data_IF_225005810119
#
_entry.id   IF_225005810119
#
_cell.length_a   1.000
_cell.length_b   1.000
_cell.length_c   1.000
_cell.angle_alpha   90.00
_cell.angle_beta   90.00
_cell.angle_gamma   90.00
#
_symmetry.space_group_name_H-M   'P 1'
#
loop_
_entity.id
_entity.type
_entity.pdbx_description
1 polymer ?
#
# COMPACT_ATOMS: atom_id res chain seq x y z
N UNK A 1 48.14 66.17 63.54
CA UNK A 1 47.75 65.20 62.20
C UNK A 1 48.59 64.00 62.33
N UNK A 2 47.56 62.86 62.45
CA UNK A 2 48.01 61.50 62.77
C UNK A 2 47.98 61.19 61.01
N UNK A 3 49.13 61.25 60.85
CA UNK A 3 49.38 60.73 59.38
C UNK A 3 49.64 59.27 59.05
N UNK A 4 48.48 58.86 58.60
CA UNK A 4 48.73 57.37 58.48
C UNK A 4 49.60 57.13 57.30
N UNK A 5 50.75 56.43 57.27
CA UNK A 5 51.72 56.28 56.71
C UNK A 5 51.28 55.02 55.17
N UNK A 6 51.73 55.73 53.82
CA UNK A 6 51.40 55.32 52.77
C UNK A 6 52.03 53.44 52.63
N UNK A 7 50.71 53.41 51.95
CA UNK A 7 51.01 51.83 51.48
C UNK A 7 52.36 51.65 50.88
N UNK A 8 53.38 50.61 51.79
CA UNK A 8 54.41 50.24 51.19
C UNK A 8 54.17 48.90 50.16
N UNK A 9 54.77 48.80 48.46
CA UNK A 9 54.27 47.96 48.01
C UNK A 9 56.04 47.34 47.80
N UNK A 10 56.06 45.96 48.35
CA UNK A 10 57.39 45.71 48.39
C UNK A 10 57.50 44.86 46.77
N UNK A 11 58.45 44.50 46.93
CA UNK A 11 59.26 43.60 45.66
C UNK A 11 58.71 42.19 45.44
N UNK A 12 58.34 41.72 46.64
CA UNK A 12 57.57 40.75 46.36
C UNK A 12 56.08 40.38 46.14
N UNK A 13 55.56 41.76 46.56
CA UNK A 13 54.36 41.89 46.12
C UNK A 13 54.34 42.22 44.38
N UNK A 14 55.18 42.88 43.92
CA UNK A 14 55.14 43.24 42.61
C UNK A 14 55.71 41.80 41.58
N UNK A 15 56.44 41.45 41.92
CA UNK A 15 56.83 39.83 41.56
C UNK A 15 55.28 38.86 41.86
N UNK A 16 54.74 38.89 42.74
CA UNK A 16 53.63 38.18 42.86
C UNK A 16 52.32 38.50 41.68
N UNK A 17 52.08 39.73 41.47
CA UNK A 17 51.24 40.63 41.00
C UNK A 17 51.74 40.10 39.31
N UNK A 18 53.02 40.10 38.94
CA UNK A 18 53.33 39.96 37.97
C UNK A 18 53.33 38.56 37.44
N UNK A 19 53.56 37.60 38.32
CA UNK A 19 53.59 35.88 37.70
C UNK A 19 51.92 35.40 37.62
N UNK A 20 51.38 36.17 38.22
CA UNK A 20 49.98 36.16 38.61
C UNK A 20 49.59 36.30 37.13
N UNK A 21 49.58 37.73 36.51
CA UNK A 21 49.47 38.23 35.12
C UNK A 21 50.11 37.02 33.81
N UNK A 22 51.23 36.95 34.28
CA UNK A 22 52.26 35.89 33.23
C UNK A 22 51.29 34.59 33.34
N UNK A 23 50.81 34.06 34.28
CA UNK A 23 50.36 32.52 34.03
C UNK A 23 48.89 32.62 33.73
N UNK A 24 48.53 33.90 33.35
CA UNK A 24 47.10 33.90 32.88
C UNK A 24 47.48 33.82 31.20
N UNK A 25 48.45 34.82 30.76
CA UNK A 25 48.99 34.46 29.42
C UNK A 25 49.56 33.82 29.04
N UNK A 26 50.53 32.92 29.53
CA UNK A 26 50.74 31.60 29.23
C UNK A 26 49.66 30.05 29.00
N UNK A 27 48.90 30.22 30.02
CA UNK A 27 47.77 29.29 30.14
C UNK A 27 46.63 29.71 28.75
N UNK A 28 46.51 30.53 28.31
CA UNK A 28 46.32 31.07 26.88
C UNK A 28 47.05 30.60 25.52
N UNK A 29 48.27 29.94 25.84
CA UNK A 29 49.25 29.79 25.38
C UNK A 29 49.75 31.28 24.30
N UNK A 30 49.98 32.11 24.96
CA UNK A 30 50.51 33.45 24.43
C UNK A 30 52.23 33.62 25.06
N UNK A 31 52.98 33.66 24.22
CA UNK A 31 54.17 34.00 24.79
C UNK A 31 54.46 35.53 25.09
N UNK A 32 55.15 35.23 26.42
CA UNK A 32 55.63 36.33 27.21
C UNK A 32 56.45 37.61 26.35
N UNK A 33 56.00 39.01 26.04
CA UNK A 33 56.76 39.83 24.86
C UNK A 33 56.75 41.61 25.86
N UNK A 34 57.92 41.28 26.99
CA UNK A 34 57.96 42.61 27.34
C UNK A 34 57.77 43.84 26.71
N UNK A 35 56.40 44.92 27.67
CA UNK A 35 56.27 46.72 26.96
C UNK A 35 55.01 46.20 26.23
N UNK A 36 54.14 44.46 26.05
CA UNK A 36 53.44 44.61 25.38
C UNK A 36 52.00 44.57 26.30
N UNK A 37 51.57 45.82 26.59
CA UNK A 37 50.08 45.88 27.16
C UNK A 37 49.20 45.32 27.08
N UNK A 38 48.70 44.69 25.84
CA UNK A 38 47.86 44.53 24.93
C UNK A 38 47.71 42.39 25.48
N UNK A 39 49.02 42.00 25.73
CA UNK A 39 48.63 40.39 26.38
C UNK A 39 48.23 39.89 27.11
N UNK A 40 47.60 40.57 28.28
CA UNK A 40 46.29 40.53 29.04
C UNK A 40 44.64 40.17 28.69
N UNK A 41 44.65 41.44 27.68
CA UNK A 41 43.00 41.04 27.10
C UNK A 41 43.23 40.15 25.86
N UNK A 42 44.63 39.80 25.41
CA UNK A 42 44.31 39.00 24.39
C UNK A 42 44.34 37.39 24.82
N UNK A 43 44.59 37.31 26.24
CA UNK A 43 44.56 36.00 26.95
C UNK A 43 43.43 36.07 27.32
N UNK A 44 42.63 36.82 27.89
CA UNK A 44 40.96 37.04 28.22
C UNK A 44 40.37 36.21 27.64
N UNK A 45 40.47 37.21 26.33
CA UNK A 45 39.80 36.80 25.09
C UNK A 45 40.09 35.17 24.39
N UNK A 46 40.65 34.73 24.71
CA UNK A 46 41.58 33.49 24.21
C UNK A 46 40.86 32.29 25.30
N UNK A 47 40.94 33.09 26.32
CA UNK A 47 40.13 31.66 27.39
C UNK A 47 38.67 31.66 27.14
N UNK A 48 38.06 33.07 27.32
CA UNK A 48 36.35 33.07 27.48
C UNK A 48 36.18 32.90 25.90
N UNK A 49 36.92 32.22 24.85
CA UNK A 49 36.26 32.05 23.54
C UNK A 49 36.33 30.32 24.09
N UNK A 50 37.66 30.10 24.48
CA UNK A 50 37.22 28.50 24.39
C UNK A 50 36.39 28.32 25.68
N UNK A 51 35.64 28.86 26.03
CA UNK A 51 34.48 28.09 27.47
C UNK A 51 33.20 28.58 27.01
N UNK A 52 33.11 29.52 26.23
CA UNK A 52 31.78 30.01 25.39
C UNK A 52 30.70 29.11 24.61
N UNK A 53 31.20 28.64 23.72
CA UNK A 53 30.50 27.65 22.69
C UNK A 53 31.65 26.75 21.99
N UNK A 54 31.75 25.69 22.36
CA UNK A 54 32.71 24.21 21.59
C UNK A 54 32.19 24.71 20.03
N UNK A 55 33.39 24.46 19.61
CA UNK A 55 33.68 24.19 18.04
C UNK A 55 32.80 22.83 17.61
N UNK A 56 31.99 22.76 16.46
CA UNK A 56 31.30 21.41 15.90
C UNK A 56 29.96 21.36 17.07
N UNK A 57 29.49 22.23 17.68
CA UNK A 57 28.29 22.54 18.21
C UNK A 57 27.03 23.16 17.54
N UNK A 58 26.23 22.93 16.41
CA UNK A 58 25.25 23.34 16.16
C UNK A 58 24.10 24.53 16.81
N UNK A 59 24.07 25.66 16.87
CA UNK A 59 23.25 26.16 17.34
C UNK A 59 22.46 26.94 16.30
N UNK A 60 20.83 27.01 16.82
CA UNK A 60 19.74 27.71 16.54
C UNK A 60 20.10 29.14 16.78
N UNK A 61 20.38 30.13 15.53
CA UNK A 61 20.42 31.51 15.95
C UNK A 61 19.04 31.73 15.54
N UNK A 62 18.66 32.76 17.03
CA UNK A 62 17.26 33.47 17.26
C UNK A 62 17.58 34.87 16.73
N UNK A 63 17.55 35.32 15.14
CA UNK A 63 18.18 36.55 14.20
C UNK A 63 18.10 36.06 12.95
N UNK A 64 18.61 37.41 12.49
CA UNK A 64 18.82 37.15 11.24
C UNK A 64 19.93 37.07 10.59
N UNK A 65 20.41 36.60 9.56
CA UNK A 65 22.27 35.28 9.25
C UNK A 65 22.70 37.36 8.99
N UNK A 66 22.78 38.38 8.73
CA UNK A 66 23.23 39.16 8.84
C UNK A 66 23.65 40.40 10.63
N UNK A 67 23.17 39.17 11.52
CA UNK A 67 23.72 39.67 12.64
C UNK A 67 24.34 38.36 13.13
N UNK A 68 24.50 37.52 12.55
CA UNK A 68 25.57 36.57 13.10
C UNK A 68 26.51 36.92 14.00
N UNK A 69 27.15 36.33 14.98
CA UNK A 69 28.54 36.71 15.16
C UNK A 69 29.64 36.43 14.32
N UNK A 70 30.50 37.73 14.50
CA UNK A 70 31.86 37.30 13.38
C UNK A 70 32.70 35.87 13.48
N UNK A 71 32.93 35.25 14.89
CA UNK A 71 33.14 34.22 15.22
C UNK A 71 32.10 32.93 14.75
N UNK A 72 31.29 32.75 14.06
CA UNK A 72 30.45 31.99 13.61
C UNK A 72 29.76 32.11 12.38
N UNK A 73 29.75 31.40 11.98
CA UNK A 73 28.93 31.37 10.30
C UNK A 73 27.65 30.00 10.37
N UNK A 74 26.52 30.16 9.55
CA UNK A 74 25.48 29.66 8.97
C UNK A 74 26.13 28.35 8.49
N UNK A 75 25.63 26.99 8.67
CA UNK A 75 25.23 25.98 8.20
C UNK A 75 24.84 25.66 7.42
N UNK A 76 25.17 25.39 6.09
CA UNK A 76 24.80 25.93 4.54
C UNK A 76 26.11 25.33 3.19
N UNK A 77 26.71 24.21 4.20
CA UNK A 77 27.26 23.21 3.00
C UNK A 77 28.19 24.29 2.28
N UNK A 78 28.70 25.66 2.73
CA UNK A 78 29.64 26.16 2.17
C UNK A 78 30.84 26.10 2.51
N UNK A 79 32.09 26.23 1.66
CA UNK A 79 34.02 25.44 1.75
C UNK A 79 34.21 26.52 2.62
N UNK A 80 35.33 26.87 3.76
CA UNK A 80 35.82 27.59 4.23
C UNK A 80 37.42 27.84 3.74
N UNK A 81 38.14 28.38 4.06
CA UNK A 81 39.37 28.72 3.41
C UNK A 81 40.30 28.06 4.98
N UNK A 82 41.02 27.19 5.09
CA UNK A 82 41.93 27.03 6.02
C UNK A 82 42.63 26.87 6.93
N UNK A 83 43.41 28.16 6.13
CA UNK A 83 44.32 29.37 6.62
C UNK A 83 43.49 30.52 7.32
N UNK A 84 42.56 31.16 7.04
CA UNK A 84 41.34 32.00 7.64
C UNK A 84 40.66 31.24 8.91
N UNK A 85 40.04 30.12 9.00
CA UNK A 85 39.80 29.31 10.14
C UNK A 85 40.30 28.45 10.42
N UNK A 86 41.58 28.49 10.80
CA UNK A 86 42.13 27.28 11.60
C UNK A 86 41.44 26.32 12.65
N UNK A 87 40.83 26.87 13.43
CA UNK A 87 40.31 26.32 14.67
C UNK A 87 39.23 25.14 13.93
N UNK A 88 38.42 25.44 13.14
CA UNK A 88 37.06 24.49 12.81
C UNK A 88 37.96 23.66 11.86
N UNK A 89 39.18 23.92 11.19
CA UNK A 89 39.41 23.12 10.13
C UNK A 89 40.37 22.13 10.71
N UNK A 90 41.18 22.25 11.91
CA UNK A 90 41.57 21.53 12.75
C UNK A 90 40.33 20.22 13.55
N UNK A 91 39.48 21.03 13.93
CA UNK A 91 38.25 20.31 14.38
C UNK A 91 37.23 19.28 13.35
N UNK A 92 37.74 19.83 12.25
CA UNK A 92 36.62 19.26 10.96
C UNK A 92 37.76 18.04 10.68
N UNK A 93 38.78 17.79 10.13
CA UNK A 93 39.70 16.61 10.11
C UNK A 93 40.07 15.63 10.84
N UNK A 94 40.04 16.31 12.78
CA UNK A 94 39.83 15.19 13.55
C UNK A 94 38.66 14.40 14.51
N UNK A 95 36.94 15.31 13.26
CA UNK A 95 36.04 15.21 14.18
C UNK A 95 35.47 13.49 13.88
N UNK A 96 35.97 12.47 13.20
CA UNK A 96 35.86 10.88 12.46
C UNK A 96 34.29 10.97 11.90
N UNK A 97 34.00 12.35 11.10
CA UNK A 97 32.87 12.38 10.80
C UNK A 97 32.78 13.63 9.08
N UNK A 98 33.88 13.22 8.63
CA UNK A 98 34.12 14.10 7.26
C UNK A 98 34.80 12.82 6.35
N UNK A 99 34.22 13.73 5.11
CA UNK A 99 34.31 12.57 3.81
C UNK A 99 35.11 13.41 3.04
N UNK A 100 35.21 12.56 1.55
CA UNK A 100 35.85 13.36 0.41
C UNK A 100 34.70 14.57 -0.01
N UNK A 101 34.90 15.92 -0.71
CA UNK A 101 33.96 16.68 -1.26
C UNK A 101 33.36 15.49 -3.15
N UNK A 102 33.84 14.57 -3.32
CA UNK A 102 33.18 13.85 -4.01
C UNK A 102 32.39 13.24 -3.46
N UNK A 103 32.26 12.51 -2.08
CA UNK A 103 31.33 11.68 -1.42
C UNK A 103 30.42 12.72 -0.69
N UNK A 104 30.89 13.81 -0.93
CA UNK A 104 29.85 15.12 -0.11
C UNK A 104 28.99 15.32 -1.33
N UNK A 105 29.39 15.64 -2.51
CA UNK A 105 28.71 15.68 -3.62
C UNK A 105 27.94 14.58 -4.01
N UNK A 106 27.97 13.61 -4.44
CA UNK A 106 27.54 12.50 -4.74
C UNK A 106 26.22 12.07 -3.94
N UNK A 107 26.40 12.22 -2.38
CA UNK A 107 24.93 11.39 -1.38
C UNK A 107 24.75 12.46 -0.97
N UNK A 108 23.30 12.58 -0.95
CA UNK A 108 22.36 13.24 0.53
C UNK A 108 22.73 13.06 1.88
N UNK A 109 23.26 11.27 1.75
CA UNK A 109 23.35 10.72 3.16
C UNK A 109 24.63 11.83 3.84
N UNK A 110 25.51 12.41 3.32
CA UNK A 110 26.74 12.66 3.34
C UNK A 110 26.60 14.69 3.85
N UNK A 111 25.92 15.08 3.58
CA UNK A 111 25.03 16.27 3.70
C UNK A 111 25.33 17.47 4.93
N UNK A 112 25.20 16.62 6.08
CA UNK A 112 25.05 16.77 7.39
C UNK A 112 26.70 16.65 7.88
N UNK A 113 27.43 16.18 6.83
CA UNK A 113 29.00 16.12 7.45
C UNK A 113 30.08 17.24 6.99
N UNK A 114 31.39 17.13 7.43
CA UNK A 114 31.92 17.94 7.25
C UNK A 114 32.93 17.05 5.72
N UNK A 115 32.87 17.86 4.53
CA UNK A 115 34.36 17.24 3.53
C UNK A 115 35.58 17.74 3.57
N UNK A 116 36.53 16.88 2.99
CA UNK A 116 37.83 17.63 2.80
C UNK A 116 38.00 19.22 1.90
N UNK A 117 36.69 19.28 1.64
CA UNK A 117 37.42 20.85 0.67
C UNK A 117 37.87 19.71 -0.87
N UNK A 118 38.65 21.03 -0.92
CA UNK A 118 39.52 20.92 -2.58
C UNK A 118 40.86 19.46 -1.76
N UNK A 119 40.87 19.09 -0.68
CA UNK A 119 41.60 18.68 0.28
C UNK A 119 42.86 19.33 0.50
N UNK A 120 43.01 20.10 0.24
CA UNK A 120 44.45 21.14 0.28
C UNK A 120 43.79 22.53 1.17
N UNK A 121 43.41 23.43 0.84
CA UNK A 121 43.07 24.82 1.05
C UNK A 121 41.94 25.11 1.84
N UNK A 122 40.87 24.22 1.64
CA UNK A 122 39.28 24.50 1.79
C UNK A 122 38.86 23.04 2.73
N UNK A 123 37.54 23.34 3.81
CA UNK A 123 37.12 22.60 4.28
C UNK A 123 35.33 22.68 4.11
N UNK A 124 34.51 21.81 3.59
CA UNK A 124 33.29 22.07 3.86
C UNK A 124 32.46 21.68 5.03
N UNK A 125 31.71 22.35 5.43
CA UNK A 125 30.90 22.37 6.61
C UNK A 125 29.74 21.87 6.80
N UNK A 126 28.45 20.97 7.25
CA UNK A 126 27.64 20.84 7.10
C UNK A 126 26.60 21.63 6.96
N UNK A 127 25.46 21.17 6.20
CA UNK A 127 24.41 21.44 5.36
C UNK A 127 23.50 21.33 5.91
N UNK A 128 22.84 21.86 7.08
CA UNK A 128 21.19 21.78 8.70
C UNK A 128 20.13 23.01 7.80
N UNK A 129 20.20 23.35 6.46
CA UNK A 129 18.96 23.50 6.26
C UNK A 129 18.08 22.97 6.27
N UNK A 130 16.89 22.95 6.76
CA UNK A 130 15.06 21.83 7.01
C UNK A 130 15.54 20.85 7.45
N UNK A 131 16.89 20.40 8.53
CA UNK A 131 17.09 19.75 9.14
C UNK A 131 16.77 19.70 10.54
N UNK A 132 16.18 18.40 11.32
CA UNK A 132 16.07 18.37 12.71
C UNK A 132 17.27 17.56 13.41
N UNK A 133 18.34 18.07 13.89
CA UNK A 133 18.99 17.53 14.99
C UNK A 133 18.47 16.47 15.73
N UNK A 134 18.69 15.18 15.79
CA UNK A 134 18.32 14.45 16.87
C UNK A 134 19.55 13.67 17.49
N UNK A 135 19.63 12.65 18.38
CA UNK A 135 20.70 12.18 19.54
C UNK A 135 21.05 10.91 18.61
N UNK A 136 22.35 10.62 18.50
CA UNK A 136 22.59 9.48 17.57
C UNK A 136 22.17 8.28 18.30
N UNK A 137 22.39 7.17 18.01
CA UNK A 137 21.72 5.81 18.63
C UNK A 137 22.70 5.37 19.73
N UNK A 138 24.22 5.48 18.91
CA UNK A 138 25.16 4.85 20.01
C UNK A 138 25.09 3.58 20.48
N UNK A 139 24.56 2.81 19.58
CA UNK A 139 24.15 1.11 19.56
C UNK A 139 22.99 1.01 20.41
N UNK A 140 22.20 2.44 20.97
CA UNK A 140 20.93 1.68 21.77
C UNK A 140 19.58 0.98 20.82
N UNK A 141 20.04 0.80 19.58
CA UNK A 141 19.20 0.03 18.81
C UNK A 141 17.85 0.67 18.28
N UNK A 142 17.83 2.14 18.86
CA UNK A 142 16.30 2.53 17.88
C UNK A 142 16.72 3.05 16.71
N UNK A 143 17.66 3.22 16.11
CA UNK A 143 17.94 3.86 14.83
C UNK A 143 19.32 3.32 14.42
N UNK A 144 19.31 2.81 12.99
CA UNK A 144 20.62 2.00 12.30
C UNK A 144 21.49 2.95 11.53
N UNK A 145 22.10 4.36 12.18
CA UNK A 145 22.59 5.53 11.20
C UNK A 145 23.71 5.64 11.74
N UNK A 146 24.81 6.04 11.28
CA UNK A 146 26.15 6.50 11.63
C UNK A 146 26.18 7.78 11.64
N UNK A 147 26.92 8.51 12.72
CA UNK A 147 27.21 9.57 13.54
C UNK A 147 27.31 10.68 12.47
N UNK A 148 26.47 11.75 12.10
CA UNK A 148 26.16 12.53 10.82
C UNK A 148 25.72 12.31 9.63
N UNK A 149 25.44 10.85 9.86
CA UNK A 149 24.41 10.65 8.46
C UNK A 149 23.37 11.38 8.25
N UNK A 150 22.79 11.58 7.30
CA UNK A 150 21.69 12.28 6.83
C UNK A 150 20.02 10.69 6.41
N UNK A 151 19.08 11.41 7.39
CA UNK A 151 18.32 10.51 7.00
C UNK A 151 17.30 10.48 6.60
N UNK A 152 16.44 10.10 5.78
CA UNK A 152 15.55 10.92 5.18
C UNK A 152 14.03 10.74 6.35
N UNK A 153 12.68 11.39 6.05
CA UNK A 153 11.95 10.90 6.90
C UNK A 153 11.13 9.44 6.36
N UNK A 154 10.91 9.09 7.59
CA UNK A 154 10.23 7.58 7.21
C UNK A 154 8.81 7.75 8.29
N UNK A 155 7.75 7.27 7.69
CA UNK A 155 6.36 7.07 8.68
C UNK A 155 6.45 5.53 9.63
N UNK A 156 6.30 5.70 10.62
CA UNK A 156 6.18 4.20 11.31
C UNK A 156 4.88 3.54 10.75
N UNK A 157 5.02 2.23 10.43
CA UNK A 157 4.44 1.09 9.93
C UNK A 157 3.19 1.45 10.94
N UNK A 158 1.85 1.82 9.92
CA UNK A 158 0.73 1.38 10.14
C UNK A 158 -0.53 0.92 9.18
N UNK A 159 -1.96 0.45 9.96
CA UNK A 159 -3.10 0.04 9.17
C UNK A 159 -4.03 1.04 8.94
N UNK A 160 -4.73 0.99 8.08
CA UNK A 160 -6.30 1.43 7.97
C UNK A 160 -7.21 0.82 7.83
N UNK A 161 -8.02 1.21 9.03
CA UNK A 161 -9.07 0.06 8.65
C UNK A 161 -10.20 0.29 7.49
N UNK A 162 -10.26 -0.31 6.21
CA UNK A 162 -11.19 -0.21 5.53
C UNK A 162 -12.37 -0.49 5.52
N UNK A 163 -13.96 -0.35 4.85
CA UNK A 163 -14.86 -0.95 4.78
C UNK A 163 -15.62 -0.62 3.40
N UNK A 164 -16.25 -1.49 2.81
CA UNK A 164 -16.94 -1.22 1.53
C UNK A 164 -18.38 -1.68 1.82
N UNK A 165 -19.12 -0.48 1.70
CA UNK A 165 -20.89 -0.39 1.52
C UNK A 165 -21.57 -1.74 0.12
N UNK A 166 -22.46 -1.90 0.40
CA UNK A 166 -23.44 -2.93 -0.67
C UNK A 166 -23.40 -2.31 -1.80
N UNK A 167 -22.41 -2.60 -3.03
CA UNK A 167 -22.16 -1.99 -4.15
C UNK A 167 -23.03 -2.49 -4.88
N UNK A 168 -24.46 -2.29 -4.90
CA UNK A 168 -25.53 -2.10 -6.09
C UNK A 168 -26.19 -3.96 -6.04
N UNK A 169 -27.40 -3.85 -5.88
CA UNK A 169 -28.45 -5.23 -5.98
C UNK A 169 -28.40 -5.56 -7.55
N UNK A 170 -28.39 -7.13 -7.96
CA UNK A 170 -28.54 -7.58 -8.70
C UNK A 170 -29.72 -8.77 -8.77
N UNK A 171 -30.41 -8.80 -9.84
CA UNK A 171 -31.09 -9.02 -10.17
C UNK A 171 -31.10 -10.22 -11.00
N UNK A 172 -31.80 -11.83 -11.03
CA UNK A 172 -31.58 -12.94 -11.53
C UNK A 172 -33.24 -12.58 -12.17
N UNK A 173 -33.33 -12.85 -13.83
CA UNK A 173 -34.80 -13.05 -14.70
C UNK A 173 -34.67 -14.81 -14.51
N UNK A 174 -35.59 -15.18 -14.02
CA UNK A 174 -35.71 -16.39 -14.45
C UNK A 174 -37.28 -16.79 -15.62
N UNK A 175 -36.93 -17.54 -16.59
CA UNK A 175 -38.56 -17.70 -17.28
C UNK A 175 -38.58 -18.97 -17.22
N UNK A 176 -40.06 -19.31 -17.40
CA UNK A 176 -40.13 -20.85 -17.33
C UNK A 176 -41.26 -20.28 -19.38
N UNK A 177 -41.02 -21.38 -20.02
CA UNK A 177 -41.88 -21.40 -21.38
C UNK A 177 -43.12 -22.03 -20.98
N UNK A 178 -44.00 -21.81 -21.91
CA UNK A 178 -45.64 -22.88 -22.01
C UNK A 178 -45.19 -24.15 -22.21
N UNK A 179 -45.02 -25.30 -21.67
CA UNK A 179 -45.10 -26.61 -21.78
C UNK A 179 -46.21 -27.84 -22.32
N UNK A 180 -45.90 -28.69 -22.99
CA UNK A 180 -47.77 -29.09 -23.90
C UNK A 180 -48.32 -30.02 -22.73
N UNK A 181 -49.25 -30.30 -23.29
CA UNK A 181 -50.79 -31.29 -23.30
C UNK A 181 -49.67 -32.80 -22.35
N UNK A 182 -49.97 -33.78 -21.09
CA UNK A 182 -49.45 -34.64 -21.07
C UNK A 182 -50.91 -35.50 -20.99
N UNK A 183 -51.13 -36.62 -21.66
CA UNK A 183 -51.86 -37.82 -21.28
C UNK A 183 -51.79 -39.39 -21.59
N UNK A 184 -52.86 -40.13 -20.84
CA UNK A 184 -52.33 -41.45 -20.94
C UNK A 184 -53.49 -41.98 -21.92
N UNK A 185 -52.89 -42.76 -22.64
CA UNK A 185 -53.21 -43.73 -23.97
C UNK A 185 -54.01 -44.83 -23.33
N UNK A 186 -54.79 -45.53 -24.07
CA UNK A 186 -55.41 -46.47 -23.49
C UNK A 186 -55.84 -47.92 -25.12
N UNK A 187 -56.19 -49.03 -25.01
CA UNK A 187 -56.50 -49.70 -25.76
C UNK A 187 -58.12 -50.96 -25.59
N UNK A 188 -58.93 -50.80 -26.17
CA UNK A 188 -60.25 -52.16 -25.90
C UNK A 188 -59.57 -53.17 -26.59
N UNK A 189 -60.05 -54.15 -25.92
CA UNK A 189 -60.25 -55.21 -26.74
C UNK A 189 -61.15 -55.69 -27.81
N UNK A 190 -60.25 -56.34 -29.14
CA UNK A 190 -61.36 -56.39 -30.25
C UNK A 190 -62.24 -57.74 -29.90
N UNK A 191 -63.86 -57.77 -29.15
CA UNK A 191 -64.48 -59.05 -28.80
C UNK A 191 -65.47 -58.39 -29.06
N UNK A 192 -66.02 -60.13 -28.82
CA UNK A 192 -67.85 -59.90 -29.68
C UNK A 192 -68.18 -60.17 -31.07
N UNK A 193 -67.39 -60.91 -31.25
CA UNK A 193 -67.56 -61.67 -33.10
C UNK A 193 -68.33 -63.01 -32.47
N UNK A 194 -69.85 -62.88 -33.56
CA UNK A 194 -70.68 -63.90 -33.15
C UNK A 194 -71.50 -63.85 -34.19
N UNK A 195 -71.87 -65.09 -34.33
CA UNK A 195 -72.75 -65.71 -35.31
C UNK A 195 -74.41 -65.65 -34.84
N UNK A 196 -75.35 -65.40 -35.81
CA UNK A 196 -76.44 -66.11 -36.10
C UNK A 196 -77.17 -66.97 -36.99
N UNK A 197 -77.57 -67.93 -35.99
CA UNK A 197 -78.21 -68.95 -36.34
C UNK A 197 -79.83 -68.50 -36.87
N UNK A 198 -79.85 -69.13 -38.14
CA UNK A 198 -80.82 -68.50 -39.09
C UNK A 198 -81.63 -70.09 -39.90
N UNK A 199 -82.50 -70.51 -40.13
CA UNK A 199 -83.29 -71.48 -40.76
C UNK A 199 -83.68 -70.62 -42.10
N UNK A 200 -83.25 -71.49 -43.37
CA UNK A 200 -83.73 -71.40 -44.69
C UNK A 200 -84.27 -72.85 -45.29
N UNK A 201 -85.66 -72.43 -45.90
CA UNK A 201 -86.26 -73.24 -46.93
C UNK A 201 -84.83 -74.01 -47.78
N UNK A 202 -84.66 -75.28 -47.81
CA UNK A 202 -83.89 -75.47 -49.09
C UNK A 202 -83.82 -74.99 -50.06
N UNK A 203 -83.50 -74.95 -51.49
CA UNK A 203 -83.52 -74.51 -52.69
C UNK A 203 -84.16 -76.13 -53.36
N UNK A 204 -85.46 -75.53 -53.65
CA UNK A 204 -86.73 -77.00 -54.65
C UNK A 204 -85.76 -77.67 -55.17
N UNK A 205 -85.25 -79.19 -54.89
CA UNK A 205 -84.58 -79.91 -55.33
C UNK A 205 -86.13 -80.67 -55.97
N UNK A 206 -86.00 -80.86 -57.51
CA UNK A 206 -86.97 -81.62 -57.93
C UNK A 206 -86.41 -83.24 -58.06
N UNK A 207 -87.74 -83.94 -57.32
CA UNK A 207 -86.88 -85.37 -57.25
C UNK A 207 -87.18 -86.44 -58.27
N UNK A 208 -87.33 -86.00 -59.33
CA UNK A 208 -87.90 -86.89 -60.34
C UNK A 208 -86.91 -87.27 -61.94
N UNK A 209 -85.89 -86.13 -61.81
CA UNK A 209 -84.60 -86.10 -62.41
C UNK A 209 -85.15 -85.79 -64.02
N UNK A 210 -86.73 -85.38 -64.25
CA UNK A 210 -87.29 -85.02 -65.89
C UNK A 210 -87.69 -83.49 -65.77
N UNK A 211 -86.85 -82.33 -66.66
CA UNK A 211 -86.91 -81.40 -66.77
C UNK A 211 -88.44 -80.54 -66.68
N UNK A 212 -88.38 -79.95 -66.21
CA UNK A 212 -89.88 -78.92 -65.54
C UNK A 212 -90.75 -79.27 -67.80
N UNK A 213 -91.54 -79.47 -67.33
CA UNK A 213 -92.85 -79.37 -68.28
C UNK A 213 -94.21 -79.77 -68.04
N UNK A 214 -94.38 -80.87 -67.20
CA UNK A 214 -95.70 -81.15 -66.88
C UNK A 214 -95.82 -81.18 -65.25
N UNK A 215 -95.15 -81.46 -64.18
CA UNK A 215 -95.39 -81.46 -63.00
C UNK A 215 -94.90 -80.80 -61.78
N UNK A 216 -95.60 -80.59 -60.78
CA UNK A 216 -95.21 -78.93 -59.71
C UNK A 216 -94.12 -79.52 -59.53
N UNK A 217 -93.32 -78.70 -59.52
CA UNK A 217 -92.12 -78.73 -58.08
C UNK A 217 -92.45 -78.33 -57.04
N UNK A 218 -92.07 -79.62 -56.16
CA UNK A 218 -93.09 -78.99 -54.48
C UNK A 218 -91.97 -78.58 -53.70
N UNK A 219 -91.78 -77.40 -53.67
CA UNK A 219 -90.57 -76.94 -52.80
C UNK A 219 -91.09 -77.16 -51.21
N UNK A 220 -90.22 -78.17 -50.81
CA UNK A 220 -91.23 -78.59 -49.49
C UNK A 220 -90.78 -77.47 -48.31
N UNK A 221 -91.81 -77.08 -48.01
CA UNK A 221 -91.84 -75.81 -46.94
C UNK A 221 -91.93 -76.48 -45.77
N UNK A 222 -91.82 -77.85 -45.48
CA UNK A 222 -92.12 -78.59 -44.20
C UNK A 222 -90.17 -78.90 -43.63
N UNK A 223 -89.11 -78.68 -44.32
CA UNK A 223 -88.01 -79.43 -43.99
C UNK A 223 -87.44 -77.61 -44.18
N UNK A 224 -86.48 -76.94 -43.26
CA UNK A 224 -86.14 -76.28 -43.15
C UNK A 224 -84.42 -76.77 -42.93
N UNK A 225 -83.28 -76.13 -43.86
CA UNK A 225 -81.21 -76.20 -43.16
C UNK A 225 -81.32 -75.13 -41.67
N UNK A 226 -80.87 -75.30 -40.91
CA UNK A 226 -80.13 -74.33 -40.00
C UNK A 226 -78.84 -73.80 -40.24
N UNK A 227 -78.31 -72.91 -40.65
CA UNK A 227 -77.15 -72.50 -40.90
C UNK A 227 -76.91 -71.09 -40.47
N UNK A 228 -75.66 -70.80 -40.17
CA UNK A 228 -74.89 -69.47 -39.23
C UNK A 228 -74.45 -68.46 -40.15
N UNK A 229 -74.99 -67.32 -39.75
CA UNK A 229 -74.23 -66.06 -40.28
C UNK A 229 -72.33 -66.06 -40.49
N UNK A 230 -71.80 -65.97 -41.45
CA UNK A 230 -70.26 -65.59 -41.05
C UNK A 230 -69.95 -64.77 -39.53
N UNK A 231 -68.81 -65.01 -39.05
CA UNK A 231 -68.48 -64.11 -37.97
C UNK A 231 -67.88 -63.32 -38.22
N UNK A 232 -68.54 -62.01 -37.47
CA UNK A 232 -67.86 -60.58 -37.18
C UNK A 232 -68.30 -59.51 -36.42
N UNK A 233 -68.08 -58.64 -36.03
CA UNK A 233 -68.50 -57.53 -35.24
C UNK A 233 -67.56 -57.38 -34.10
N UNK A 234 -66.37 -58.03 -34.11
CA UNK A 234 -64.97 -57.87 -33.36
C UNK A 234 -64.09 -57.01 -33.96
N UNK A 235 -63.84 -55.55 -33.40
CA UNK A 235 -63.10 -54.38 -33.31
C UNK A 235 -62.17 -53.86 -32.00
N UNK A 236 -61.13 -53.42 -32.16
CA UNK A 236 -60.46 -52.52 -30.92
C UNK A 236 -60.68 -51.24 -31.59
N UNK A 237 -60.86 -50.50 -30.54
CA UNK A 237 -60.33 -49.02 -30.99
C UNK A 237 -59.20 -48.77 -29.97
N UNK A 238 -58.15 -48.03 -30.27
CA UNK A 238 -56.84 -47.77 -29.35
C UNK A 238 -56.57 -46.33 -29.45
N UNK A 239 -56.64 -45.73 -28.39
CA UNK A 239 -55.78 -44.04 -28.26
C UNK A 239 -54.30 -44.26 -28.26
N UNK A 240 -53.60 -43.12 -29.12
CA UNK A 240 -52.04 -43.39 -29.14
C UNK A 240 -51.81 -42.73 -27.94
N UNK A 241 -50.72 -42.86 -27.15
CA UNK A 241 -50.19 -41.96 -26.29
C UNK A 241 -49.01 -40.67 -26.99
N UNK A 242 -49.63 -39.68 -26.89
CA UNK A 242 -48.28 -38.23 -27.10
C UNK A 242 -47.50 -38.50 -26.25
N UNK A 243 -46.37 -37.98 -27.03
CA UNK A 243 -44.62 -38.39 -25.80
C UNK A 243 -44.57 -37.74 -24.62
N UNK A 244 -43.81 -37.42 -24.19
CA UNK A 244 -42.98 -37.34 -22.77
C UNK A 244 -42.90 -35.76 -22.81
N UNK A 245 -42.90 -35.11 -21.51
CA UNK A 245 -43.07 -33.56 -21.26
C UNK A 245 -41.98 -33.14 -20.27
N UNK A 246 -41.35 -31.92 -19.91
CA UNK A 246 -40.77 -31.27 -19.13
C UNK A 246 -40.87 -30.06 -19.10
N UNK A 247 -40.67 -29.71 -17.72
CA UNK A 247 -40.47 -28.33 -17.31
C UNK A 247 -38.79 -27.60 -17.45
N UNK A 248 -38.48 -26.76 -18.61
CA UNK A 248 -37.29 -26.24 -18.21
C UNK A 248 -37.01 -25.07 -17.61
N UNK A 249 -36.52 -24.74 -16.63
CA UNK A 249 -36.39 -23.06 -15.87
C UNK A 249 -35.01 -22.98 -16.61
N UNK A 250 -35.00 -21.81 -16.83
CA UNK A 250 -33.80 -20.99 -17.60
C UNK A 250 -33.21 -19.44 -16.75
N UNK A 251 -32.66 -19.49 -15.96
CA UNK A 251 -31.83 -18.27 -15.84
C UNK A 251 -30.67 -17.62 -16.34
N UNK A 252 -30.69 -16.14 -16.32
CA UNK A 252 -28.99 -15.82 -17.10
C UNK A 252 -28.63 -16.10 -16.08
N UNK A 253 -27.31 -16.10 -16.72
CA UNK A 253 -25.98 -16.03 -15.93
C UNK A 253 -25.42 -14.91 -16.02
N UNK A 254 -24.97 -14.67 -14.11
CA UNK A 254 -24.95 -13.38 -13.71
C UNK A 254 -23.55 -12.69 -14.25
N UNK A 255 -22.81 -13.31 -14.85
CA UNK A 255 -21.42 -12.94 -15.64
C UNK A 255 -20.20 -12.85 -13.74
N UNK A 256 -19.09 -11.93 -14.45
CA UNK A 256 -18.09 -11.77 -13.00
C UNK A 256 -18.07 -10.60 -13.22
N UNK A 257 -18.20 -10.04 -11.76
CA UNK A 257 -18.31 -8.49 -11.38
C UNK A 257 -17.20 -8.06 -10.55
N UNK A 258 -16.62 -7.00 -10.44
CA UNK A 258 -15.77 -6.68 -9.39
C UNK A 258 -15.93 -5.40 -8.99
N UNK A 259 -14.94 -5.23 -7.18
CA UNK A 259 -15.20 -3.78 -6.68
C UNK A 259 -13.84 -3.02 -6.53
N UNK A 260 -13.85 -1.95 -6.92
CA UNK A 260 -12.29 -1.48 -7.11
C UNK A 260 -12.41 -0.69 -6.03
N UNK A 261 -11.61 -1.04 -5.55
CA UNK A 261 -10.83 -0.06 -4.20
C UNK A 261 -9.95 0.99 -4.28
N UNK A 262 -9.93 2.31 -4.21
CA UNK A 262 -8.34 3.23 -4.87
C UNK A 262 -8.23 3.56 -3.66
N UNK A 263 -6.99 3.74 -3.43
CA UNK A 263 -6.39 4.56 -2.24
C UNK A 263 -5.59 5.74 -2.62
N UNK A 264 -5.31 6.50 -2.63
CA UNK A 264 -5.06 7.83 -3.26
C UNK A 264 -3.77 8.22 -1.79
N UNK A 265 -2.72 9.05 -2.30
CA UNK A 265 -1.97 10.06 -1.52
C UNK A 265 -2.60 10.89 -0.59
N UNK A 266 -2.78 10.51 0.42
CA UNK A 266 -2.61 11.43 1.24
C UNK A 266 -1.62 12.51 2.36
N UNK A 267 -1.25 13.18 2.01
CA UNK A 267 -0.53 14.36 2.85
C UNK A 267 0.31 15.65 2.25
N UNK A 268 1.35 15.86 2.89
CA UNK A 268 2.44 16.90 1.94
C UNK A 268 3.95 16.20 1.49
N UNK A 269 4.90 17.26 0.49
CA UNK A 269 6.20 16.34 0.39
C UNK A 269 6.43 16.04 1.50
N UNK A 270 6.55 16.35 2.50
CA UNK A 270 7.12 15.80 3.84
C UNK A 270 6.30 15.94 4.85
N UNK A 271 6.91 14.52 5.69
CA UNK A 271 6.33 14.53 7.22
C UNK A 271 7.41 15.45 8.29
N UNK A 272 6.36 16.13 8.70
CA UNK A 272 7.28 17.20 9.52
C UNK A 272 6.26 17.40 11.37
N UNK A 273 6.84 17.32 11.96
CA UNK A 273 6.34 17.92 13.42
C UNK A 273 6.33 19.36 13.17
N UNK A 274 5.31 20.18 14.55
CA UNK A 274 5.30 21.65 14.48
C UNK A 274 6.62 22.53 14.76
N UNK A 275 7.41 23.35 14.12
CA UNK A 275 8.70 23.97 14.67
C UNK A 275 8.19 25.61 14.02
N UNK A 276 10.06 25.76 13.83
CA UNK A 276 9.89 27.47 13.80
C UNK A 276 11.11 27.09 13.14
N UNK A 277 11.54 27.62 11.97
CA UNK A 277 12.97 28.03 10.94
C UNK A 277 13.78 29.05 11.57
N UNK A 278 14.68 28.48 12.61
CA UNK A 278 16.12 29.34 12.72
C UNK A 278 17.18 28.76 12.01
N UNK A 279 18.04 29.67 11.58
CA UNK A 279 19.74 28.90 10.87
C UNK A 279 20.19 28.17 11.49
N UNK A 280 20.70 27.26 11.89
CA UNK A 280 21.85 27.03 12.60
C UNK A 280 23.37 27.07 12.15
N UNK A 281 24.02 28.21 13.42
CA UNK A 281 25.62 28.26 13.42
C UNK A 281 26.21 27.67 13.88
N UNK A 282 27.49 27.84 13.70
CA UNK A 282 28.47 27.11 14.29
C UNK A 282 30.19 28.25 14.53
N UNK A 283 30.57 27.48 15.84
CA UNK A 283 31.85 28.35 16.19
C UNK A 283 32.84 28.33 14.95
N UNK A 284 33.47 28.83 14.32
CA UNK A 284 34.86 28.48 13.54
C UNK A 284 35.81 29.35 13.71
N UNK A 285 36.41 30.27 14.72
CA UNK A 285 37.43 30.94 15.28
C UNK A 285 37.29 30.94 17.00
#
# INVERSE_FOLDING_TARGET
MTGQEATWLTADWANDVQENICQVIEAATIALVKGDGSQMLQAIRAIANQVGMPVGVPLPWLGATSTIPSNCVVLMGQTLDRELYPLVSTHALASGIIVSDTDWLAQALHRTKFSTGDGLSTIRLPDLRGELIYGADLGRGVRSAAIGDWLAGELLAHVHAASTDSQGTHSHAGTTDTQGYHSHGGATAGVGDHTHPYTRSPAASNPDAQGADAGASMLDLTQFVGDNTGAGGAHAHGINGDGSHAHNVTTNAAGAHIHNVTVSSAGGLETRQRGTGYPFIMRVK
#
